data_IF_608235384779
#
_entry.id   IF_608235384779
#
_cell.length_a   1.000
_cell.length_b   1.000
_cell.length_c   1.000
_cell.angle_alpha   90.00
_cell.angle_beta   90.00
_cell.angle_gamma   90.00
#
_symmetry.space_group_name_H-M   'P 1'
#
loop_
_entity.id
_entity.type
_entity.pdbx_description
1 polymer ?
#
# COMPACT_ATOMS: atom_id res chain seq x y z
N UNK A 1 47.70 -61.86 -29.41
CA UNK A 1 46.84 -61.53 -30.37
C UNK A 1 45.32 -61.69 -30.02
N UNK A 2 44.60 -60.76 -29.38
CA UNK A 2 43.09 -60.12 -29.45
C UNK A 2 42.46 -58.87 -29.59
N UNK A 3 42.04 -59.37 -30.31
CA UNK A 3 41.18 -58.11 -31.34
C UNK A 3 40.18 -57.57 -29.92
N UNK A 4 40.44 -56.32 -29.80
CA UNK A 4 39.11 -55.36 -29.48
C UNK A 4 38.10 -54.91 -29.98
N UNK A 5 36.51 -55.69 -29.90
CA UNK A 5 35.66 -54.85 -30.70
C UNK A 5 35.19 -53.45 -29.58
N UNK A 6 34.97 -53.02 -30.27
CA UNK A 6 34.59 -51.30 -29.75
C UNK A 6 33.09 -51.41 -30.24
N UNK A 7 32.35 -51.30 -29.16
CA UNK A 7 31.04 -51.15 -29.21
C UNK A 7 30.28 -49.32 -29.19
N UNK A 8 29.80 -48.87 -30.20
CA UNK A 8 29.05 -47.59 -30.42
C UNK A 8 28.15 -47.98 -29.77
N UNK A 9 27.36 -46.83 -29.00
CA UNK A 9 26.65 -46.46 -28.00
C UNK A 9 25.77 -45.67 -28.96
N UNK A 10 24.40 -46.03 -29.74
CA UNK A 10 23.65 -44.91 -30.47
C UNK A 10 22.68 -44.75 -29.56
N UNK A 11 22.63 -42.85 -29.15
CA UNK A 11 21.88 -42.37 -28.37
C UNK A 11 20.73 -41.97 -29.10
N UNK A 12 19.60 -42.81 -29.43
CA UNK A 12 17.83 -42.17 -29.52
C UNK A 12 17.69 -41.11 -29.28
N UNK A 13 17.76 -39.89 -29.37
CA UNK A 13 17.10 -38.94 -29.49
C UNK A 13 15.35 -38.98 -30.00
N UNK A 14 14.58 -39.25 -28.80
CA UNK A 14 13.12 -38.96 -28.89
C UNK A 14 12.70 -37.53 -28.46
N UNK A 15 12.39 -36.56 -30.13
CA UNK A 15 11.61 -35.72 -29.72
C UNK A 15 10.02 -35.72 -29.47
N UNK A 16 9.94 -35.33 -28.25
CA UNK A 16 8.32 -35.14 -27.82
C UNK A 16 8.00 -33.82 -28.56
N UNK A 17 6.91 -33.86 -29.55
CA UNK A 17 6.29 -32.62 -30.07
C UNK A 17 4.58 -32.43 -29.16
N UNK A 18 4.91 -31.78 -28.14
CA UNK A 18 4.07 -30.95 -27.69
C UNK A 18 2.81 -30.36 -28.25
N UNK A 19 1.62 -30.76 -28.60
CA UNK A 19 0.70 -29.68 -29.61
C UNK A 19 0.12 -28.89 -28.36
N UNK A 20 0.37 -27.58 -28.83
CA UNK A 20 -0.53 -26.44 -27.76
C UNK A 20 -1.49 -26.52 -28.37
N UNK A 21 -3.03 -27.10 -27.86
CA UNK A 21 -4.28 -26.82 -28.69
C UNK A 21 -4.65 -25.72 -27.59
N UNK A 22 -4.63 -24.22 -28.26
CA UNK A 22 -5.09 -23.17 -27.74
C UNK A 22 -6.58 -23.11 -27.95
N UNK A 23 -7.21 -24.15 -26.90
CA UNK A 23 -8.88 -23.70 -26.16
C UNK A 23 -8.90 -22.49 -25.92
N UNK A 24 -9.48 -21.23 -26.93
CA UNK A 24 -9.86 -20.19 -26.49
C UNK A 24 -11.84 -20.44 -26.03
N UNK A 25 -11.69 -20.32 -24.67
CA UNK A 25 -13.07 -20.19 -24.22
C UNK A 25 -13.40 -18.88 -24.60
N UNK A 26 -14.46 -18.53 -25.01
CA UNK A 26 -15.43 -17.10 -25.31
C UNK A 26 -16.24 -17.24 -23.99
N UNK A 27 -16.21 -16.11 -22.99
CA UNK A 27 -17.11 -16.08 -22.39
C UNK A 27 -18.32 -14.76 -22.59
N UNK A 28 -19.26 -15.10 -22.66
CA UNK A 28 -20.23 -13.85 -22.65
C UNK A 28 -20.79 -12.98 -21.89
N UNK A 29 -20.10 -11.48 -22.02
CA UNK A 29 -20.26 -10.48 -21.08
C UNK A 29 -21.68 -10.12 -21.16
N UNK A 30 -22.34 -10.63 -19.94
CA UNK A 30 -23.26 -9.99 -19.82
C UNK A 30 -23.34 -8.43 -18.48
N UNK A 31 -23.53 -7.54 -19.19
CA UNK A 31 -23.33 -6.30 -18.42
C UNK A 31 -25.12 -6.51 -18.20
N UNK A 32 -25.46 -5.59 -16.98
CA UNK A 32 -26.92 -5.74 -16.79
C UNK A 32 -26.31 -4.23 -15.69
N UNK A 33 -26.56 -2.98 -16.21
CA UNK A 33 -26.86 -2.21 -16.14
C UNK A 33 -28.36 -1.54 -15.11
N UNK A 34 -28.77 -1.29 -13.84
CA UNK A 34 -29.84 -0.98 -13.17
C UNK A 34 -29.67 0.15 -12.82
N UNK A 35 -30.15 1.31 -13.50
CA UNK A 35 -30.36 2.84 -13.22
C UNK A 35 -31.62 2.57 -12.35
N UNK A 36 -31.46 3.55 -10.69
CA UNK A 36 -32.49 3.85 -9.90
C UNK A 36 -32.51 5.44 -9.89
N UNK A 37 -33.25 5.80 -10.83
CA UNK A 37 -33.60 7.22 -10.72
C UNK A 37 -34.10 7.16 -8.74
N UNK A 38 -33.78 8.43 -8.10
CA UNK A 38 -34.57 9.03 -7.05
C UNK A 38 -34.64 10.77 -7.63
N UNK A 39 -36.19 10.70 -7.24
CA UNK A 39 -36.62 11.71 -7.93
C UNK A 39 -36.81 12.75 -6.45
N UNK A 40 -36.60 14.26 -6.64
CA UNK A 40 -36.30 15.21 -5.46
C UNK A 40 -38.20 15.60 -4.80
N UNK A 41 -37.36 16.26 -3.71
CA UNK A 41 -38.05 16.78 -3.29
C UNK A 41 -37.91 18.21 -2.65
N UNK A 42 -38.50 19.54 -3.38
CA UNK A 42 -37.86 20.82 -2.74
C UNK A 42 -39.02 21.19 -1.70
N UNK A 43 -38.76 21.79 -0.69
CA UNK A 43 -39.78 22.23 0.26
C UNK A 43 -38.57 24.04 0.63
N UNK A 44 -39.54 25.17 -0.12
CA UNK A 44 -39.30 26.47 0.04
C UNK A 44 -39.92 26.90 1.15
N UNK A 45 -38.96 27.65 2.15
CA UNK A 45 -39.56 28.39 3.07
C UNK A 45 -38.56 29.57 2.66
N UNK A 46 -39.60 30.62 2.91
CA UNK A 46 -38.98 32.16 2.56
C UNK A 46 -38.53 33.40 3.74
N UNK A 47 -38.68 34.00 3.55
CA UNK A 47 -37.74 34.95 4.95
C UNK A 47 -38.63 35.87 5.80
N UNK A 48 -38.30 35.94 6.83
CA UNK A 48 -38.76 37.05 8.23
C UNK A 48 -37.94 37.79 8.60
N UNK A 49 -37.74 38.81 8.13
CA UNK A 49 -37.34 40.48 8.59
C UNK A 49 -38.02 40.73 9.86
N UNK A 50 -36.56 41.24 10.68
CA UNK A 50 -37.67 41.97 11.92
C UNK A 50 -36.05 42.76 11.52
N UNK A 51 -36.80 44.12 11.78
CA UNK A 51 -35.93 45.37 12.01
C UNK A 51 -35.95 45.61 13.42
N UNK A 52 -34.51 45.77 13.88
CA UNK A 52 -34.46 47.04 15.44
C UNK A 52 -33.42 47.96 15.49
N UNK A 53 -33.44 48.80 14.99
CA UNK A 53 -31.95 49.67 15.36
C UNK A 53 -31.94 50.01 16.82
N UNK A 54 -30.82 50.42 17.34
CA UNK A 54 -30.60 50.33 18.80
C UNK A 54 -28.58 51.58 18.01
N UNK A 55 -29.02 52.64 18.35
CA UNK A 55 -28.04 53.44 18.74
C UNK A 55 -27.17 53.76 19.95
N UNK A 56 -25.84 53.20 19.33
CA UNK A 56 -24.78 53.44 20.59
C UNK A 56 -24.06 53.87 20.35
N UNK A 57 -22.91 54.62 21.42
CA UNK A 57 -22.23 56.00 21.01
C UNK A 57 -20.91 55.11 21.01
N UNK A 58 -19.95 56.02 20.47
CA UNK A 58 -18.31 55.13 20.27
C UNK A 58 -17.65 54.79 20.98
N UNK A 59 -17.26 53.92 21.26
CA UNK A 59 -16.09 53.34 22.50
C UNK A 59 -14.69 54.01 21.89
N UNK A 60 -13.86 54.29 22.00
CA UNK A 60 -12.74 54.26 21.95
C UNK A 60 -11.54 53.76 21.59
N UNK A 61 -11.12 53.25 20.37
CA UNK A 61 -9.88 52.20 19.72
C UNK A 61 -9.32 51.71 20.95
N UNK A 62 -9.46 50.65 21.11
CA UNK A 62 -8.21 50.34 21.84
C UNK A 62 -6.89 50.00 21.01
N UNK A 63 -6.07 49.79 21.29
CA UNK A 63 -4.60 49.32 20.40
C UNK A 63 -4.54 47.97 19.99
N UNK A 64 -4.78 47.73 18.91
CA UNK A 64 -5.04 46.09 18.47
C UNK A 64 -3.39 46.47 18.48
N UNK A 65 -2.62 45.32 19.20
CA UNK A 65 -1.49 44.65 19.06
C UNK A 65 -1.21 43.78 18.06
N UNK A 66 -0.30 43.75 17.41
CA UNK A 66 0.03 43.25 16.23
C UNK A 66 0.42 41.93 17.03
N UNK A 67 -0.28 40.79 16.79
CA UNK A 67 0.13 39.33 17.35
C UNK A 67 0.73 38.77 16.16
N UNK A 68 2.14 39.04 16.18
CA UNK A 68 2.87 37.83 15.33
C UNK A 68 2.64 36.41 15.61
N UNK A 69 1.46 36.16 14.86
CA UNK A 69 1.46 34.17 14.57
C UNK A 69 2.67 34.05 13.56
N UNK A 70 3.19 33.80 14.17
CA UNK A 70 4.69 33.16 12.91
C UNK A 70 4.20 31.09 13.58
N UNK A 71 3.45 31.15 13.76
CA UNK A 71 3.31 29.71 13.57
C UNK A 71 2.81 29.06 12.09
N UNK A 72 3.84 28.72 11.54
CA UNK A 72 3.35 28.09 10.10
C UNK A 72 3.47 26.81 10.66
N UNK A 73 2.32 26.28 10.28
CA UNK A 73 1.93 24.76 10.34
C UNK A 73 3.32 23.88 9.90
N UNK A 74 3.48 22.63 10.26
CA UNK A 74 4.36 22.31 9.82
C UNK A 74 3.47 21.60 8.49
N UNK A 75 3.82 21.33 6.85
CA UNK A 75 3.42 21.27 5.87
C UNK A 75 2.55 19.77 6.00
N UNK A 76 1.17 19.95 5.33
CA UNK A 76 0.74 18.55 5.67
C UNK A 76 1.52 17.21 4.73
N UNK A 77 1.72 16.12 5.33
CA UNK A 77 2.41 15.01 4.68
C UNK A 77 1.80 14.72 3.50
N UNK A 78 0.07 14.25 3.34
CA UNK A 78 -0.43 14.31 2.72
C UNK A 78 -0.22 15.14 1.18
N UNK A 79 -0.64 16.38 1.62
CA UNK A 79 0.01 16.95 0.17
C UNK A 79 1.09 17.37 -0.26
N UNK A 80 2.34 17.52 0.03
CA UNK A 80 3.48 17.20 -0.05
C UNK A 80 3.56 15.97 -0.70
N UNK A 81 3.12 14.56 -0.37
CA UNK A 81 3.23 13.46 -1.10
C UNK A 81 2.59 13.29 -2.29
N UNK A 82 1.44 14.01 -2.54
CA UNK A 82 0.71 14.63 -3.96
C UNK A 82 1.65 15.23 -4.56
N UNK A 83 2.08 16.45 -4.40
CA UNK A 83 2.85 17.29 -5.12
C UNK A 83 3.97 16.75 -5.76
N UNK A 84 4.78 15.80 -5.05
CA UNK A 84 5.72 14.81 -4.93
C UNK A 84 5.14 13.57 -6.34
N UNK A 85 4.50 13.22 -6.36
CA UNK A 85 3.97 12.37 -6.87
C UNK A 85 3.21 13.07 -8.73
N UNK A 86 2.98 13.88 -8.42
CA UNK A 86 2.48 14.44 -9.92
C UNK A 86 2.98 14.78 -10.96
N UNK A 87 4.15 14.86 -10.41
CA UNK A 87 5.09 14.90 -11.22
C UNK A 87 5.48 13.49 -12.08
N UNK A 88 5.71 12.51 -10.90
CA UNK A 88 6.00 11.05 -11.35
C UNK A 88 4.73 10.71 -12.34
N UNK A 89 3.25 10.91 -12.13
CA UNK A 89 1.85 10.46 -12.74
C UNK A 89 1.43 11.60 -14.12
N UNK A 90 2.53 12.16 -14.36
CA UNK A 90 2.13 13.52 -15.97
C UNK A 90 1.56 12.66 -16.99
N UNK A 91 0.80 12.81 -17.52
CA UNK A 91 0.21 11.65 -18.51
C UNK A 91 -0.06 10.56 -18.44
N UNK A 92 0.02 9.74 -16.80
CA UNK A 92 -0.80 8.31 -16.91
C UNK A 92 -2.56 8.30 -16.82
N UNK A 93 -2.41 7.88 -17.99
CA UNK A 93 -4.26 8.10 -17.82
C UNK A 93 -4.82 6.58 -16.83
N UNK A 94 -3.83 6.01 -16.14
CA UNK A 94 -4.83 5.10 -14.81
C UNK A 94 -4.93 5.89 -13.43
N UNK A 95 -4.82 4.69 -12.82
CA UNK A 95 -5.32 4.78 -11.56
C UNK A 95 -4.12 4.60 -10.49
N UNK A 96 -3.57 5.39 -9.34
CA UNK A 96 -2.24 4.62 -8.47
C UNK A 96 -2.88 5.66 -7.30
N UNK A 97 -2.53 4.75 -6.55
CA UNK A 97 -2.59 5.25 -4.97
C UNK A 97 -1.03 4.52 -3.99
N UNK A 98 -0.60 5.20 -3.06
CA UNK A 98 0.85 4.91 -2.52
C UNK A 98 0.26 5.52 -1.46
N UNK A 99 1.34 5.16 -0.54
CA UNK A 99 1.29 5.56 0.76
C UNK A 99 2.56 4.80 1.80
N UNK A 100 3.05 5.96 2.66
CA UNK A 100 4.26 5.28 3.32
C UNK A 100 3.91 5.50 4.62
N UNK A 101 4.71 4.88 5.72
CA UNK A 101 4.36 4.93 7.32
C UNK A 101 5.96 4.86 7.92
N UNK A 102 6.72 5.81 8.58
CA UNK A 102 7.93 5.72 9.06
C UNK A 102 7.76 5.27 10.19
N UNK A 103 8.45 3.79 10.35
CA UNK A 103 8.12 3.27 11.40
C UNK A 103 8.83 3.94 12.46
N UNK A 104 10.01 4.49 12.90
CA UNK A 104 10.22 5.27 14.14
C UNK A 104 9.05 6.44 14.61
N UNK A 105 9.02 7.40 13.53
CA UNK A 105 8.49 8.42 14.12
C UNK A 105 6.89 7.98 14.38
N UNK A 106 6.44 7.39 13.18
CA UNK A 106 4.98 7.28 13.45
C UNK A 106 4.17 8.18 12.11
N UNK A 107 4.95 9.05 11.54
CA UNK A 107 4.22 9.88 10.32
C UNK A 107 3.76 9.26 9.10
N UNK A 108 2.70 9.11 9.10
CA UNK A 108 2.44 8.46 7.11
C UNK A 108 1.88 9.59 6.32
N UNK A 109 1.85 9.38 5.28
CA UNK A 109 1.51 10.12 4.49
C UNK A 109 0.65 9.45 3.09
N UNK A 110 -0.54 9.76 2.37
CA UNK A 110 -0.99 9.21 1.65
C UNK A 110 -1.59 9.59 0.95
N UNK A 111 -1.74 9.08 -0.71
CA UNK A 111 -2.06 9.52 -1.83
C UNK A 111 -3.23 8.33 -2.26
N UNK A 112 -4.72 8.93 -2.68
CA UNK A 112 -5.75 8.48 -2.62
C UNK A 112 -5.92 7.08 -1.51
N UNK A 113 -5.47 7.56 -0.75
CA UNK A 113 -5.57 6.46 0.74
C UNK A 113 -6.73 4.92 0.61
N UNK A 114 -7.77 5.63 0.29
CA UNK A 114 -9.23 5.23 0.43
C UNK A 114 -9.27 4.99 -0.64
N UNK A 115 -9.21 4.59 -2.21
CA UNK A 115 -9.31 4.14 -3.33
C UNK A 115 -8.90 2.80 -3.67
N UNK A 116 -10.02 2.19 -3.86
CA UNK A 116 -10.32 0.33 -3.87
C UNK A 116 -9.62 0.00 -5.41
N UNK A 117 -8.57 -1.13 -5.05
CA UNK A 117 -7.45 -1.77 -5.96
C UNK A 117 -8.27 -2.88 -5.77
N UNK A 118 -7.82 -3.70 -6.96
CA UNK A 118 -7.80 -5.19 -7.15
C UNK A 118 -6.06 -5.81 -6.84
N UNK A 119 -6.32 -6.52 -5.90
CA UNK A 119 -5.15 -7.18 -4.86
C UNK A 119 -3.48 -7.85 -5.52
N UNK A 120 -4.40 -8.87 -6.80
CA UNK A 120 -3.57 -9.72 -7.36
C UNK A 120 -2.84 -10.59 -6.32
N UNK A 121 -1.43 -10.99 -6.62
CA UNK A 121 -0.88 -11.49 -5.67
C UNK A 121 -0.09 -10.69 -4.53
N UNK A 122 -0.99 -9.57 -4.31
CA UNK A 122 -0.21 -9.03 -2.41
C UNK A 122 -1.30 -9.40 -1.56
N UNK A 123 -2.51 -10.03 -1.97
CA UNK A 123 -3.87 -10.94 -0.89
C UNK A 123 -2.57 -11.89 -0.32
N UNK A 124 -1.67 -12.35 -0.73
CA UNK A 124 -0.74 -13.25 -0.69
C UNK A 124 -0.67 -13.70 1.08
N UNK A 125 0.43 -12.38 1.11
CA UNK A 125 0.25 -11.76 2.89
C UNK A 125 -0.61 -11.69 3.42
N UNK A 126 -1.51 -11.13 2.95
CA UNK A 126 -3.23 -10.89 3.65
C UNK A 126 -3.55 -12.32 4.22
N UNK A 127 -3.42 -13.11 3.46
CA UNK A 127 -4.02 -14.58 3.67
C UNK A 127 -3.11 -15.64 4.53
N UNK A 128 -1.48 -15.25 4.25
CA UNK A 128 -1.04 -15.62 5.36
C UNK A 128 -0.85 -14.76 6.85
N UNK A 129 -1.19 -13.62 7.39
CA UNK A 129 -1.55 -13.18 8.34
C UNK A 129 -2.90 -13.55 8.77
N UNK A 130 -3.76 -13.96 8.36
CA UNK A 130 -4.76 -14.47 8.75
C UNK A 130 -4.47 -16.14 8.87
N UNK A 131 -4.22 -16.64 8.26
CA UNK A 131 -3.59 -18.21 8.82
C UNK A 131 -3.02 -18.16 10.06
N UNK A 132 -1.85 -17.18 10.32
CA UNK A 132 -0.89 -17.34 11.51
C UNK A 132 -1.63 -16.81 12.61
N UNK A 133 -2.79 -15.80 12.25
CA UNK A 133 -3.80 -15.11 13.47
C UNK A 133 -4.55 -16.71 13.70
N UNK A 134 -5.21 -17.24 13.38
CA UNK A 134 -6.37 -18.42 13.17
C UNK A 134 -5.11 -19.35 13.91
N UNK A 135 -4.09 -19.29 13.62
CA UNK A 135 -3.48 -20.46 14.17
C UNK A 135 -2.96 -20.53 15.90
N UNK A 136 -2.35 -18.95 16.06
CA UNK A 136 -2.18 -18.53 17.35
C UNK A 136 -3.53 -18.56 18.10
N UNK A 137 -4.06 -18.55 17.51
CA UNK A 137 -5.68 -18.20 18.02
C UNK A 137 -6.13 -19.61 18.60
N UNK A 138 -5.71 -20.83 18.17
CA UNK A 138 -6.01 -22.24 18.35
C UNK A 138 -5.27 -22.42 19.02
N UNK A 139 -4.09 -22.02 19.43
CA UNK A 139 -2.80 -22.57 20.25
C UNK A 139 -2.04 -23.41 19.51
N UNK A 140 -1.94 -23.38 18.37
CA UNK A 140 -1.57 -24.39 17.27
C UNK A 140 -0.03 -23.96 16.59
N UNK A 141 0.76 -24.55 16.46
CA UNK A 141 1.99 -23.97 15.47
C UNK A 141 1.30 -24.20 14.26
N UNK A 142 2.08 -23.82 12.91
CA UNK A 142 1.67 -24.00 12.08
C UNK A 142 2.66 -25.27 11.37
N UNK A 143 2.16 -25.90 10.73
CA UNK A 143 2.51 -27.52 10.35
C UNK A 143 3.60 -27.47 9.55
N UNK A 144 4.19 -28.62 9.21
CA UNK A 144 5.27 -28.44 7.68
C UNK A 144 4.97 -28.16 6.86
N UNK A 145 3.71 -29.11 6.40
CA UNK A 145 3.02 -28.74 5.48
C UNK A 145 2.52 -27.53 5.02
N UNK A 146 1.97 -26.56 5.90
CA UNK A 146 1.53 -25.23 5.88
C UNK A 146 2.32 -24.63 5.51
N UNK A 147 3.68 -24.67 6.25
CA UNK A 147 5.00 -23.94 6.06
C UNK A 147 5.88 -23.72 4.97
N UNK A 148 5.38 -25.11 4.02
CA UNK A 148 5.85 -25.30 2.79
C UNK A 148 5.34 -24.71 2.04
N UNK A 149 4.21 -24.65 2.10
CA UNK A 149 2.72 -23.93 0.77
C UNK A 149 3.37 -22.28 1.39
N UNK A 150 3.27 -21.41 2.90
CA UNK A 150 3.22 -20.64 2.89
C UNK A 150 4.81 -20.11 2.52
N UNK A 151 5.81 -20.66 2.10
CA UNK A 151 7.10 -20.56 1.85
C UNK A 151 7.05 -19.63 0.05
N UNK A 152 6.65 -21.08 -0.72
CA UNK A 152 6.18 -21.02 -1.64
C UNK A 152 5.18 -20.12 -2.40
N UNK A 153 3.99 -19.64 -1.39
CA UNK A 153 2.89 -18.61 -1.67
C UNK A 153 3.75 -17.14 -1.77
N UNK A 154 4.68 -16.75 -0.94
CA UNK A 154 5.29 -15.80 -0.62
C UNK A 154 6.30 -15.53 -1.13
N UNK A 155 7.19 -16.38 -1.52
CA UNK A 155 8.74 -16.58 -1.85
C UNK A 155 8.71 -16.24 -3.36
N UNK A 156 7.83 -17.24 -4.22
CA UNK A 156 7.93 -17.95 -5.35
C UNK A 156 6.51 -17.25 -6.05
N UNK A 157 5.40 -16.34 -5.46
CA UNK A 157 4.42 -16.15 -5.42
C UNK A 157 3.33 -17.65 -6.30
N UNK A 158 3.58 -18.56 -5.48
CA UNK A 158 2.73 -19.49 -6.43
C UNK A 158 1.44 -19.57 -6.64
N UNK A 159 0.85 -19.87 -7.00
CA UNK A 159 -0.86 -19.67 -7.07
C UNK A 159 -1.83 -20.80 -7.05
N UNK A 160 -0.85 -22.15 -7.00
CA UNK A 160 -1.70 -23.97 -6.13
C UNK A 160 -1.44 -23.57 -5.12
N UNK A 161 -0.15 -23.67 -4.27
CA UNK A 161 -0.09 -22.59 -2.53
C UNK A 161 -0.88 -21.87 -2.03
N UNK A 162 -1.03 -20.69 -2.92
CA UNK A 162 -2.11 -19.78 -2.52
C UNK A 162 -3.51 -20.19 -2.17
N UNK A 163 -3.73 -20.89 -3.69
CA UNK A 163 -5.55 -21.63 -3.87
C UNK A 163 -5.30 -22.47 -2.38
N UNK A 164 -4.17 -23.21 -2.17
CA UNK A 164 -4.43 -24.36 -0.67
C UNK A 164 -4.74 -23.27 0.51
N UNK A 165 -4.04 -22.41 0.76
CA UNK A 165 -4.05 -21.82 1.77
C UNK A 165 -5.01 -20.63 2.33
N UNK A 166 -5.57 -20.22 0.85
CA UNK A 166 -7.09 -19.44 1.15
C UNK A 166 -8.11 -20.20 1.32
N UNK A 167 -8.32 -21.64 1.21
CA UNK A 167 -8.94 -22.85 1.36
C UNK A 167 -8.88 -23.06 2.97
N UNK A 168 -7.71 -23.13 3.51
CA UNK A 168 -7.44 -23.42 4.64
C UNK A 168 -7.39 -22.47 5.81
N UNK A 169 -7.76 -21.18 5.38
CA UNK A 169 -8.22 -19.65 6.15
C UNK A 169 -9.78 -19.87 5.99
N UNK A 170 -10.29 -20.34 5.69
CA UNK A 170 -11.88 -20.54 5.53
C UNK A 170 -12.22 -19.67 3.76
N UNK A 171 -11.52 -19.45 2.90
CA UNK A 171 -12.01 -19.01 1.68
C UNK A 171 -12.13 -17.41 1.89
N UNK A 172 -13.49 -16.84 1.33
CA UNK A 172 -13.55 -15.31 1.26
C UNK A 172 -14.16 -14.80 2.69
N UNK A 173 -14.91 -15.81 3.53
CA UNK A 173 -15.77 -15.57 5.11
C UNK A 173 -14.46 -15.25 5.96
N UNK A 174 -13.52 -16.57 5.96
CA UNK A 174 -12.03 -16.74 6.91
C UNK A 174 -11.53 -15.62 6.63
N UNK A 175 -11.17 -15.32 5.46
CA UNK A 175 -10.58 -14.26 5.23
C UNK A 175 -10.91 -13.09 5.49
N UNK A 176 -12.52 -12.13 5.34
CA UNK A 176 -13.16 -11.39 5.92
C UNK A 176 -12.86 -11.21 7.62
N UNK A 177 -13.31 -12.38 8.21
CA UNK A 177 -13.14 -12.12 9.93
C UNK A 177 -11.45 -12.09 10.66
N UNK A 178 -10.29 -13.09 9.74
CA UNK A 178 -9.14 -12.34 9.87
C UNK A 178 -9.16 -11.14 9.97
N UNK A 179 -9.42 -10.40 8.80
CA UNK A 179 -9.20 -8.97 8.10
C UNK A 179 -10.17 -7.86 9.60
N UNK A 180 -11.03 -8.47 9.80
CA UNK A 180 -11.69 -7.32 10.70
C UNK A 180 -11.12 -7.75 12.13
N UNK A 181 -10.48 -8.63 12.76
CA UNK A 181 -9.32 -8.50 13.56
C UNK A 181 -8.04 -7.57 13.31
N UNK A 182 -7.62 -7.71 12.25
CA UNK A 182 -6.39 -7.35 11.67
C UNK A 182 -6.61 -5.75 11.52
N UNK A 183 -8.00 -5.33 11.31
CA UNK A 183 -8.25 -3.44 11.20
C UNK A 183 -8.43 -3.65 9.72
N UNK A 184 -8.53 -4.02 8.62
CA UNK A 184 -8.18 -3.96 7.02
C UNK A 184 -9.84 -4.20 6.80
N UNK A 185 -10.18 -2.88 6.97
CA UNK A 185 -11.83 -3.28 6.97
C UNK A 185 -12.35 -2.54 5.38
N UNK A 186 -11.80 -2.28 4.66
CA UNK A 186 -11.50 -1.86 3.33
C UNK A 186 -10.90 -3.05 2.27
N UNK A 187 -10.57 -4.11 3.05
CA UNK A 187 -10.24 -5.13 1.89
C UNK A 187 -11.10 -6.01 1.84
N UNK A 188 -11.94 -6.58 0.95
CA UNK A 188 -12.83 -7.25 0.39
C UNK A 188 -12.91 -8.09 -0.27
N UNK A 189 -12.95 -9.95 0.14
CA UNK A 189 -12.17 -10.84 -0.88
C UNK A 189 -12.88 -11.13 -2.09
N UNK A 190 -12.21 -11.79 -2.88
CA UNK A 190 -12.59 -11.73 -4.18
C UNK A 190 -13.75 -12.95 -3.90
N UNK A 191 -14.30 -12.50 -5.37
CA UNK A 191 -15.95 -13.34 -5.77
C UNK A 191 -15.43 -14.60 -5.82
N UNK A 192 -16.37 -15.47 -5.55
CA UNK A 192 -16.44 -17.32 -6.07
C UNK A 192 -15.12 -18.04 -5.96
N UNK A 193 -13.77 -17.63 -4.69
CA UNK A 193 -12.85 -18.43 -4.98
C UNK A 193 -11.97 -17.53 -5.40
N UNK A 194 -12.21 -16.66 -6.34
CA UNK A 194 -10.70 -16.28 -6.95
C UNK A 194 -10.13 -15.18 -6.05
N UNK A 195 -9.25 -15.25 -5.29
CA UNK A 195 -8.49 -14.55 -4.49
C UNK A 195 -8.05 -13.45 -4.45
N UNK A 196 -7.36 -13.47 -5.92
CA UNK A 196 -6.62 -12.40 -6.77
C UNK A 196 -7.80 -11.62 -7.04
N UNK A 197 -8.50 -11.83 -7.14
CA UNK A 197 -9.80 -10.68 -7.25
C UNK A 197 -10.17 -10.05 -6.25
N UNK A 198 -9.60 -10.33 -4.57
CA UNK A 198 -9.51 -9.48 -3.30
C UNK A 198 -9.11 -8.04 -3.85
N UNK A 199 -10.31 -7.05 -3.22
CA UNK A 199 -9.85 -5.38 -3.23
C UNK A 199 -9.46 -5.19 -1.86
N UNK A 200 -8.71 -3.58 -2.35
CA UNK A 200 -8.20 -3.56 -0.57
C UNK A 200 -7.63 -1.88 -1.23
N UNK A 201 -7.06 -1.44 0.09
CA UNK A 201 -6.94 0.24 -0.17
C UNK A 201 -5.26 0.12 0.26
N UNK A 202 -4.75 1.38 0.52
CA UNK A 202 -3.48 1.46 0.92
C UNK A 202 -3.38 1.65 1.87
N UNK A 203 -4.43 2.54 2.82
CA UNK A 203 -4.35 2.78 4.11
C UNK A 203 -4.82 0.70 4.32
N UNK A 204 -5.32 0.35 4.16
CA UNK A 204 -5.53 -1.01 4.44
C UNK A 204 -4.05 -2.11 4.93
N UNK A 205 -3.21 -1.61 3.34
CA UNK A 205 -2.11 -2.57 3.14
C UNK A 205 -1.04 -1.70 4.17
N UNK A 206 -0.94 -0.64 4.47
CA UNK A 206 0.02 0.35 5.62
C UNK A 206 -0.41 -0.48 6.90
N UNK A 207 -1.87 -0.86 6.90
CA UNK A 207 -2.07 -1.66 7.94
C UNK A 207 -1.46 -2.81 8.07
N UNK A 208 -1.43 -3.62 7.31
CA UNK A 208 -1.53 -4.74 7.32
C UNK A 208 0.08 -4.72 7.58
N UNK A 209 0.67 -4.03 6.96
CA UNK A 209 2.44 -3.70 7.17
C UNK A 209 2.61 -3.32 8.58
N UNK A 210 1.86 -2.49 9.49
CA UNK A 210 1.84 -2.34 10.20
C UNK A 210 1.37 -3.23 11.16
N UNK A 211 0.55 -4.03 11.09
CA UNK A 211 0.40 -5.58 12.09
C UNK A 211 1.95 -6.49 11.93
N UNK A 212 2.34 -6.78 10.40
CA UNK A 212 3.60 -7.55 10.62
C UNK A 212 5.45 -6.54 11.47
N UNK A 213 4.66 -5.36 11.65
CA UNK A 213 5.98 -4.52 12.10
C UNK A 213 5.84 -4.39 13.51
N UNK A 214 4.54 -4.29 14.20
CA UNK A 214 4.68 -3.51 15.53
C UNK A 214 4.59 -4.30 16.90
N UNK A 215 5.01 -3.68 17.35
CA UNK A 215 4.94 -4.78 18.71
C UNK A 215 3.77 -5.04 19.42
N UNK A 216 2.52 -4.12 19.30
CA UNK A 216 0.93 -3.88 19.60
C UNK A 216 0.35 -5.45 18.56
N UNK A 217 0.69 -5.65 17.60
CA UNK A 217 -0.26 -6.68 16.74
C UNK A 217 -1.02 -7.42 17.61
N UNK A 218 -2.32 -7.96 16.63
CA UNK A 218 -2.42 -9.13 16.97
C UNK A 218 -1.69 -10.30 16.97
N UNK A 219 -0.52 -10.24 16.14
CA UNK A 219 0.08 -11.32 15.40
C UNK A 219 1.48 -11.73 16.75
N UNK A 220 1.55 -12.70 17.42
CA UNK A 220 2.71 -13.00 17.87
C UNK A 220 4.14 -11.89 17.17
N UNK A 221 5.13 -11.46 17.69
CA UNK A 221 6.75 -11.85 17.67
C UNK A 221 7.33 -12.48 16.63
N UNK A 222 7.11 -14.29 16.96
CA UNK A 222 7.18 -14.98 15.70
C UNK A 222 6.95 -15.21 14.70
N UNK A 223 4.87 -15.19 14.65
CA UNK A 223 4.32 -15.16 13.71
C UNK A 223 4.97 -13.98 12.68
N UNK A 224 5.14 -12.60 13.22
CA UNK A 224 5.29 -11.70 12.46
C UNK A 224 6.86 -11.57 11.68
N UNK A 225 7.86 -12.36 12.87
CA UNK A 225 9.21 -12.67 12.05
C UNK A 225 9.70 -13.38 10.55
N UNK A 226 7.99 -14.59 11.09
CA UNK A 226 8.03 -15.93 10.07
C UNK A 226 7.74 -15.10 8.88
N UNK A 227 6.84 -14.45 8.43
CA UNK A 227 5.67 -14.21 7.99
C UNK A 227 7.02 -12.90 6.65
N UNK A 228 7.69 -11.95 7.57
CA UNK A 228 8.33 -10.81 6.98
C UNK A 228 9.79 -11.66 6.93
N UNK A 229 10.38 -12.43 7.35
CA UNK A 229 11.36 -13.62 6.46
C UNK A 229 10.67 -13.96 5.53
N UNK A 230 9.93 -14.80 5.05
CA UNK A 230 9.34 -15.01 3.54
C UNK A 230 9.42 -13.96 3.04
N UNK A 231 9.12 -12.63 3.06
CA UNK A 231 8.77 -11.24 1.97
C UNK A 231 10.33 -10.98 2.13
N UNK A 232 11.54 -11.21 2.68
CA UNK A 232 12.67 -11.04 2.28
C UNK A 232 13.56 -11.95 1.79
N UNK A 233 13.10 -13.66 1.64
CA UNK A 233 13.44 -14.40 0.82
C UNK A 233 12.51 -14.77 -0.80
N UNK A 234 12.22 -13.70 -0.98
CA UNK A 234 11.78 -13.91 -2.26
C UNK A 234 12.81 -13.71 -3.77
N UNK A 235 11.48 -14.76 -4.25
CA UNK A 235 12.66 -15.10 -5.36
C UNK A 235 13.18 -13.48 -6.26
N UNK A 236 14.59 -13.79 -7.23
CA UNK A 236 15.26 -12.74 -8.37
C UNK A 236 14.16 -12.25 -9.14
N UNK A 237 13.07 -13.20 -10.16
CA UNK A 237 12.57 -12.29 -10.62
C UNK A 237 11.07 -11.60 -9.77
N UNK A 238 11.00 -11.62 -8.80
CA UNK A 238 9.97 -10.82 -7.87
C UNK A 238 10.55 -9.47 -6.99
N UNK A 239 11.62 -9.42 -7.29
CA UNK A 239 12.75 -7.94 -6.30
C UNK A 239 12.56 -6.70 -6.90
N UNK A 240 10.88 -6.58 -7.51
CA UNK A 240 10.66 -5.04 -8.11
C UNK A 240 9.98 -4.32 -7.10
N UNK A 241 9.14 -3.03 -7.07
CA UNK A 241 8.68 -2.50 -6.57
C UNK A 241 9.12 -1.60 -5.86
N UNK A 242 8.38 -1.87 -4.61
CA UNK A 242 8.88 -0.67 -3.40
C UNK A 242 10.59 -1.06 -2.74
N UNK A 243 11.16 -2.37 -3.63
CA UNK A 243 12.55 -2.82 -3.51
C UNK A 243 13.44 -1.63 -3.95
N UNK A 244 13.21 -0.91 -4.98
CA UNK A 244 13.51 -0.37 -5.94
C UNK A 244 14.24 1.58 -4.82
N UNK A 245 12.74 1.45 -3.90
CA UNK A 245 13.32 2.81 -3.08
C UNK A 245 14.15 2.25 -1.98
N UNK A 246 14.92 1.38 -1.91
CA UNK A 246 15.74 0.33 -0.49
C UNK A 246 17.10 1.11 -0.89
N UNK A 247 17.30 1.22 0.40
CA UNK A 247 18.84 1.60 0.34
C UNK A 247 19.91 0.64 0.56
N UNK A 248 20.70 0.18 -0.49
CA UNK A 248 21.98 -0.18 -0.59
C UNK A 248 22.11 -1.18 -0.01
N UNK A 249 22.39 -2.64 0.28
CA UNK A 249 23.10 -3.64 1.05
C UNK A 249 22.06 -3.78 2.26
N UNK A 250 20.64 -3.33 2.17
CA UNK A 250 19.50 -3.81 2.98
C UNK A 250 18.67 -4.69 2.26
N UNK A 251 17.51 -5.54 3.25
CA UNK A 251 16.88 -6.74 2.68
C UNK A 251 15.67 -6.17 2.70
N UNK A 252 15.23 -5.69 1.85
CA UNK A 252 13.93 -5.53 1.94
C UNK A 252 12.31 -6.61 1.88
N UNK A 253 11.62 -6.52 2.86
CA UNK A 253 10.42 -7.67 2.66
C UNK A 253 9.53 -6.69 1.61
N UNK A 254 9.12 -7.79 0.80
CA UNK A 254 8.04 -7.52 -0.58
C UNK A 254 7.15 -8.66 -0.90
N UNK A 255 5.89 -7.93 -1.12
CA UNK A 255 4.77 -8.88 -1.55
C UNK A 255 4.50 -8.02 -3.20
N UNK A 256 4.88 -8.23 -4.38
CA UNK A 256 4.60 -7.84 -5.37
C UNK A 256 2.73 -8.73 -5.96
N UNK A 257 2.06 -8.07 -6.55
CA UNK A 257 1.02 -8.08 -7.23
C UNK A 257 0.83 -7.49 -9.18
N UNK A 258 0.50 -8.53 -9.80
CA UNK A 258 0.12 -8.23 -10.99
C UNK A 258 -0.78 -9.10 -11.81
N UNK A 259 -1.60 -8.94 -12.12
CA UNK A 259 -2.61 -9.76 -13.28
C UNK A 259 -3.05 -8.76 -14.83
N UNK A 260 -3.66 -9.36 -15.93
CA UNK A 260 -4.08 -8.20 -16.94
C UNK A 260 -5.61 -7.59 -16.07
N UNK A 261 -6.17 -6.37 -16.68
CA UNK A 261 -7.38 -6.10 -16.06
C UNK A 261 -8.37 -5.76 -17.59
N UNK A 262 -9.13 -6.29 -17.44
CA UNK A 262 -10.09 -5.75 -18.38
C UNK A 262 -10.10 -6.74 -20.05
N UNK A 263 -10.72 -5.92 -21.02
CA UNK A 263 -10.77 -6.68 -22.12
C UNK A 263 -9.78 -6.29 -22.83
N UNK A 264 -9.24 -4.27 -22.80
CA UNK A 264 -8.43 -3.48 -23.20
C UNK A 264 -6.62 -3.95 -22.98
N UNK A 265 -6.86 -5.39 -22.09
CA UNK A 265 -5.00 -5.59 -22.30
C UNK A 265 -4.48 -4.84 -21.53
N UNK A 266 -4.83 -3.65 -20.32
CA UNK A 266 -4.52 -3.26 -19.61
C UNK A 266 -4.40 -4.16 -18.12
N UNK A 267 -3.13 -3.39 -16.96
CA UNK A 267 -2.83 -4.10 -16.00
C UNK A 267 -2.77 -3.44 -14.72
N UNK A 268 -3.19 -4.43 -13.51
CA UNK A 268 -3.11 -4.38 -12.57
C UNK A 268 -1.63 -4.11 -11.97
N UNK A 269 -0.72 -3.71 -10.94
CA UNK A 269 0.14 -3.96 -10.93
C UNK A 269 0.46 -2.96 -9.17
N UNK A 270 0.59 -3.85 -8.33
CA UNK A 270 0.96 -3.47 -7.13
C UNK A 270 2.17 -3.97 -6.54
N UNK A 271 2.76 -3.18 -5.11
CA UNK A 271 3.86 -3.49 -4.65
C UNK A 271 3.59 -3.00 -3.12
N UNK A 272 4.02 -3.84 -1.89
CA UNK A 272 4.11 -3.21 -0.70
C UNK A 272 4.92 -4.09 -0.10
N UNK A 273 5.69 -3.30 1.09
CA UNK A 273 6.58 -3.86 1.67
C UNK A 273 7.36 -3.23 2.47
N UNK A 274 8.03 -3.51 3.42
CA UNK A 274 8.88 -2.72 4.60
C UNK A 274 10.65 -2.96 3.74
N UNK A 275 10.99 -1.87 3.98
CA UNK A 275 12.29 -1.21 3.67
C UNK A 275 13.38 0.08 4.65
N UNK A 276 14.42 -0.01 4.33
CA UNK A 276 15.33 0.69 5.32
C UNK A 276 15.36 1.93 3.67
N UNK A 277 15.34 3.36 4.10
CA UNK A 277 15.56 3.89 2.88
C UNK A 277 15.99 5.58 3.83
N UNK A 278 17.18 5.72 3.55
CA UNK A 278 18.23 7.18 4.40
C UNK A 278 17.93 6.86 5.72
N UNK A 279 17.94 5.33 6.53
CA UNK A 279 18.17 5.70 7.61
C UNK A 279 16.63 5.14 8.16
N UNK A 280 15.64 5.39 7.62
CA UNK A 280 14.37 5.00 8.17
C UNK A 280 14.13 3.76 7.74
N UNK A 281 13.36 3.16 8.65
CA UNK A 281 12.27 2.12 8.77
C UNK A 281 11.05 2.37 8.23
N UNK A 282 10.59 2.27 6.64
CA UNK A 282 9.42 2.17 5.97
C UNK A 282 8.55 1.26 5.59
N UNK A 283 7.36 1.68 6.17
CA UNK A 283 6.13 0.72 5.14
C UNK A 283 5.61 1.60 4.06
N UNK A 284 5.72 0.63 3.27
CA UNK A 284 4.95 1.01 1.76
C UNK A 284 4.53 0.44 1.16
N UNK A 285 3.33 1.32 0.79
CA UNK A 285 2.08 0.15 -0.32
C UNK A 285 1.72 1.34 -1.73
N UNK A 286 2.23 0.78 -2.87
CA UNK A 286 2.13 1.26 -4.16
C UNK A 286 1.13 0.22 -5.02
N UNK A 287 -0.17 1.12 -5.33
CA UNK A 287 -1.21 0.61 -6.13
C UNK A 287 -1.88 0.76 -7.21
N UNK A 288 -1.41 0.55 -8.32
CA UNK A 288 -2.05 1.13 -10.08
C UNK A 288 -2.79 -0.02 -10.35
N UNK A 289 -3.50 0.85 -11.37
CA UNK A 289 -4.54 0.30 -12.33
C UNK A 289 -4.72 0.91 -13.81
N UNK A 290 -4.71 0.04 -14.92
CA UNK A 290 -4.88 0.63 -16.10
C UNK A 290 -3.42 0.90 -17.08
N UNK A 291 -2.42 0.17 -16.51
CA UNK A 291 -1.02 0.31 -16.69
C UNK A 291 -1.20 -0.55 -18.51
N UNK A 292 -0.33 0.12 -19.37
CA UNK A 292 -0.28 -0.08 -20.34
C UNK A 292 0.22 -1.91 -20.85
N UNK A 293 1.22 -1.91 -19.86
CA UNK A 293 1.73 -3.29 -20.03
C UNK A 293 1.95 -3.79 -18.93
N UNK A 294 2.74 -4.61 -18.66
CA UNK A 294 3.08 -4.91 -16.91
C UNK A 294 4.82 -4.38 -16.79
N UNK A 295 5.52 -4.59 -18.02
CA UNK A 295 6.66 -3.66 -17.54
C UNK A 295 6.26 -2.29 -17.45
N UNK A 296 5.61 -1.39 -18.08
CA UNK A 296 5.07 -0.05 -17.55
C UNK A 296 4.47 0.08 -16.56
N UNK A 297 3.75 -0.29 -16.15
CA UNK A 297 3.52 -0.70 -14.76
C UNK A 297 4.78 -1.13 -13.52
N UNK A 298 5.25 -2.13 -13.99
CA UNK A 298 6.59 -2.24 -12.50
C UNK A 298 7.13 -0.53 -12.72
N UNK A 299 7.48 -0.36 -13.82
CA UNK A 299 8.53 0.72 -13.93
C UNK A 299 7.84 2.11 -13.57
N UNK A 300 6.42 2.19 -13.04
CA UNK A 300 5.53 3.43 -12.58
C UNK A 300 5.64 2.91 -11.00
N UNK A 301 4.99 2.13 -10.59
CA UNK A 301 5.32 1.40 -9.21
C UNK A 301 6.50 2.00 -8.51
N UNK A 302 7.98 1.93 -9.21
CA UNK A 302 9.14 1.84 -8.70
C UNK A 302 9.40 3.46 -8.50
N UNK A 303 8.77 4.02 -9.71
CA UNK A 303 9.13 5.29 -9.54
C UNK A 303 8.51 5.74 -8.68
N UNK A 304 7.06 5.66 -8.42
CA UNK A 304 6.11 5.89 -7.50
C UNK A 304 6.70 5.67 -5.81
N UNK A 305 7.32 4.59 -5.53
CA UNK A 305 7.78 3.89 -4.30
C UNK A 305 9.09 4.71 -4.22
N UNK A 306 10.26 5.09 -4.91
CA UNK A 306 11.06 6.02 -4.69
C UNK A 306 10.83 7.74 -4.46
N UNK A 307 9.72 7.89 -4.88
CA UNK A 307 9.24 9.24 -4.40
C UNK A 307 8.84 9.43 -3.39
N UNK A 308 7.93 8.21 -3.24
CA UNK A 308 7.35 8.15 -1.50
C UNK A 308 8.45 7.79 -0.31
N UNK A 309 8.97 7.53 -0.43
CA UNK A 309 10.04 7.36 0.30
C UNK A 309 10.92 8.30 0.61
N UNK A 310 11.29 8.28 -0.18
CA UNK A 310 12.37 10.41 -0.45
C UNK A 310 11.53 11.38 0.00
N UNK A 311 9.85 11.64 0.36
CA UNK A 311 9.25 12.66 0.61
C UNK A 311 9.01 12.12 1.78
N UNK A 312 8.60 10.69 2.82
CA UNK A 312 8.63 11.50 4.02
C UNK A 312 10.10 11.16 5.04
N UNK A 313 11.18 10.44 4.16
CA UNK A 313 12.11 10.98 4.52
C UNK A 313 13.05 12.29 4.88
N UNK A 314 12.17 12.77 3.67
CA UNK A 314 12.76 14.77 4.29
C UNK A 314 12.33 15.12 4.98
N UNK A 315 10.81 15.02 5.46
CA UNK A 315 10.15 15.50 6.02
C UNK A 315 10.42 15.14 8.07
N UNK A 316 10.54 13.55 7.99
CA UNK A 316 11.30 13.26 8.95
C UNK A 316 12.84 13.89 9.69
N UNK A 317 13.29 14.15 8.51
CA UNK A 317 14.95 14.86 8.79
C UNK A 317 14.29 16.53 9.50
N UNK A 318 15.34 16.92 10.89
CA UNK A 318 15.23 17.95 11.38
C UNK A 318 15.82 18.65 10.50
N UNK A 319 15.55 20.29 9.56
CA UNK A 319 15.92 21.36 9.16
C UNK A 319 17.60 21.26 9.31
N UNK A 320 18.53 21.79 8.74
CA UNK A 320 19.98 22.29 9.06
C UNK A 320 19.54 23.01 10.14
N UNK A 321 18.43 24.07 10.46
CA UNK A 321 18.34 25.22 11.32
C UNK A 321 18.00 24.29 12.36
N UNK A 322 18.35 23.24 13.34
CA UNK A 322 17.53 22.84 14.18
C UNK A 322 18.25 24.00 15.26
N UNK A 323 18.53 25.26 15.28
CA UNK A 323 19.29 26.22 16.33
C UNK A 323 18.36 27.37 15.97
N UNK A 324 16.99 27.72 16.26
CA UNK A 324 16.52 28.81 15.45
C UNK A 324 16.66 29.39 17.55
N UNK A 325 17.26 30.08 17.93
CA UNK A 325 17.66 30.89 18.99
C UNK A 325 16.50 32.15 18.33
N UNK A 326 15.40 32.27 18.86
CA UNK A 326 14.10 33.31 18.83
C UNK A 326 15.16 34.54 19.34
N UNK A 327 15.33 35.56 18.93
CA UNK A 327 16.44 36.39 19.20
C UNK A 327 14.85 37.27 19.52
N UNK A 328 14.13 37.41 20.60
CA UNK A 328 13.69 38.51 21.40
C UNK A 328 13.77 39.42 20.92
N UNK A 329 13.18 39.99 19.69
CA UNK A 329 13.65 41.30 19.06
C UNK A 329 12.21 42.19 19.50
N UNK A 330 11.39 42.01 20.31
CA UNK A 330 10.36 42.48 20.93
C UNK A 330 10.47 43.00 22.09
N UNK A 331 11.48 44.00 22.33
CA UNK A 331 11.75 44.97 23.28
C UNK A 331 10.93 46.00 23.40
N UNK A 332 10.39 46.26 24.52
CA UNK A 332 8.78 47.27 24.69
C UNK A 332 9.43 48.69 25.05
N UNK A 333 9.66 49.48 23.93
CA UNK A 333 9.82 50.74 24.09
C UNK A 333 9.79 51.03 25.23
N UNK A 334 11.06 51.71 26.20
CA UNK A 334 10.76 52.64 27.41
C UNK A 334 10.37 54.00 26.74
N UNK A 335 9.26 54.39 27.30
CA UNK A 335 9.02 55.87 27.53
C UNK A 335 9.88 56.34 28.54
N UNK A 336 10.51 57.15 28.23
CA UNK A 336 11.59 57.48 29.17
C UNK A 336 10.58 59.31 29.44
N UNK A 337 9.79 59.51 30.80
CA UNK A 337 9.16 61.14 30.66
C UNK A 337 9.84 61.37 31.45
N UNK A 338 11.10 62.56 31.40
CA UNK A 338 11.64 63.24 32.09
C UNK A 338 10.78 64.44 32.21
N UNK A 339 11.35 64.58 33.82
CA UNK A 339 10.61 65.51 34.36
C UNK A 339 10.19 67.29 34.19
#
# INVERSE_FOLDING_TARGET
>A
MRTAASLRCATVVTAVAVLATSLTLAFPARALWMAHDAAGHSTTSGPRTHDLARTGSPVPAAHQGVACDSSVDPPDPDAQLAAALSLVLRGYAGRVAAGVTDQATGVTAVYHGTESFTTASIVKADILAVLLLQRQRAGVSLGAADRQLAARMIEDSDNAAASALWRAVGEGPGLAAGNAVLGLGQTVPGPDGYWGLTTTTVADQLRLLAVLTSARSALSAAARGYELGLMRDVEAGQDWGVTRAASAGTRPAVKNGWLPDGPQGLWVINSIGVIRHAGHKLALAVLSAGNPSQSAGISLVQAAAATVASAVAAAGSPGPNGSHRVRDTCAPARNELSA
#
